data_IF_378440855115
#
_entry.id   IF_378440855115
#
_cell.length_a   1.000
_cell.length_b   1.000
_cell.length_c   1.000
_cell.angle_alpha   90.00
_cell.angle_beta   90.00
_cell.angle_gamma   90.00
#
_symmetry.space_group_name_H-M   'P 1'
#
loop_
_entity.id
_entity.type
_entity.pdbx_description
1 polymer ?
#
# COMPACT_ATOMS: atom_id res chain seq x y z
N UNK A 1 12.96 3.24 21.34
CA UNK A 1 12.80 2.10 19.71
C UNK A 1 13.74 3.21 18.30
N UNK A 2 14.79 2.85 18.19
CA UNK A 2 16.07 3.87 17.03
C UNK A 2 15.05 3.20 16.11
N UNK A 3 15.40 4.65 14.80
CA UNK A 3 14.84 4.78 13.82
C UNK A 3 15.88 4.89 13.03
N UNK A 4 15.81 4.01 11.60
CA UNK A 4 17.18 3.74 10.88
C UNK A 4 17.40 5.27 10.04
N UNK A 5 18.47 5.06 9.26
CA UNK A 5 18.23 6.45 8.13
C UNK A 5 17.68 7.10 7.44
N UNK A 6 16.27 7.45 6.98
CA UNK A 6 15.21 7.99 6.35
C UNK A 6 16.01 8.12 5.21
N UNK A 7 17.34 8.75 5.05
CA UNK A 7 17.70 8.98 3.91
C UNK A 7 17.66 8.09 3.34
N UNK A 8 18.34 7.27 3.49
CA UNK A 8 18.81 5.57 3.32
C UNK A 8 17.96 5.60 2.28
N UNK A 9 16.62 5.04 3.30
CA UNK A 9 15.23 4.30 2.45
C UNK A 9 14.94 5.07 2.10
N UNK A 10 14.31 6.20 1.67
CA UNK A 10 14.08 7.39 0.55
C UNK A 10 14.77 6.99 -0.52
N UNK A 11 16.17 7.05 -0.94
CA UNK A 11 16.94 6.72 -1.79
C UNK A 11 16.45 5.36 -1.97
N UNK A 12 16.50 4.37 -1.71
CA UNK A 12 16.20 2.68 -1.80
C UNK A 12 14.73 2.85 -2.57
N UNK A 13 13.78 3.04 -2.13
CA UNK A 13 12.51 3.95 -2.20
C UNK A 13 12.47 4.18 -3.75
N UNK A 14 13.15 5.37 -3.74
CA UNK A 14 13.30 6.18 -5.00
C UNK A 14 14.03 5.10 -6.17
N UNK A 15 14.39 4.54 -5.83
CA UNK A 15 15.47 3.69 -6.74
C UNK A 15 14.58 2.29 -7.31
N UNK A 16 14.04 2.02 -6.37
CA UNK A 16 13.31 0.35 -6.56
C UNK A 16 11.88 1.31 -7.43
N UNK A 17 11.54 2.63 -7.06
CA UNK A 17 9.91 2.82 -7.30
C UNK A 17 10.06 4.40 -7.99
N UNK A 18 10.62 4.68 -9.11
CA UNK A 18 11.14 5.98 -9.62
C UNK A 18 10.50 7.02 -9.99
N UNK A 19 8.80 6.35 -9.85
CA UNK A 19 7.51 7.13 -10.02
C UNK A 19 7.56 7.81 -8.75
N UNK A 20 7.72 7.48 -7.26
CA UNK A 20 7.85 8.01 -6.07
C UNK A 20 9.16 9.15 -6.37
N UNK A 21 8.24 10.58 -6.87
CA UNK A 21 9.43 11.86 -6.84
C UNK A 21 10.04 12.68 -5.93
N UNK A 22 8.79 12.67 -4.75
CA UNK A 22 8.83 13.23 -3.60
C UNK A 22 8.67 12.74 -2.26
N UNK A 23 9.09 12.74 -1.27
CA UNK A 23 9.10 11.92 -0.53
C UNK A 23 9.15 12.36 1.34
N UNK A 24 8.12 12.59 1.82
CA UNK A 24 8.15 13.01 3.16
C UNK A 24 8.20 11.87 4.29
N UNK A 25 8.55 12.25 5.66
CA UNK A 25 8.52 11.10 6.64
C UNK A 25 8.04 12.69 7.97
N UNK A 26 6.75 12.50 8.23
CA UNK A 26 6.70 13.15 9.49
C UNK A 26 6.16 12.69 10.70
N UNK A 27 6.37 13.33 11.54
CA UNK A 27 5.11 12.46 12.97
C UNK A 27 3.89 13.17 12.79
N UNK A 28 3.01 12.27 14.17
CA UNK A 28 1.89 12.53 14.40
C UNK A 28 1.39 14.09 14.68
N UNK A 29 2.89 14.82 14.71
CA UNK A 29 2.45 16.14 15.65
C UNK A 29 2.19 17.24 13.91
N UNK A 30 2.41 16.40 12.91
CA UNK A 30 2.92 17.41 11.69
C UNK A 30 4.02 17.61 11.79
N UNK A 31 5.03 17.30 12.44
CA UNK A 31 6.83 17.88 12.11
C UNK A 31 7.27 16.97 11.61
N UNK A 32 8.18 17.90 10.38
CA UNK A 32 8.92 17.17 9.50
C UNK A 32 10.15 16.67 9.86
N UNK A 33 10.55 15.07 9.62
CA UNK A 33 11.26 14.45 10.20
C UNK A 33 12.23 14.21 9.17
N UNK A 34 11.96 13.69 7.88
CA UNK A 34 12.84 13.74 6.35
C UNK A 34 11.80 14.30 5.23
N UNK A 35 12.69 15.02 4.33
CA UNK A 35 11.77 15.32 2.92
C UNK A 35 13.01 15.47 2.29
N UNK A 36 12.45 15.08 1.04
CA UNK A 36 13.22 15.23 0.18
C UNK A 36 13.77 17.04 -1.23
N UNK A 37 14.60 17.09 -1.50
CA UNK A 37 15.15 18.66 -1.22
C UNK A 37 14.45 19.58 -2.25
N UNK A 38 13.22 19.53 -2.79
CA UNK A 38 12.43 20.16 -3.75
C UNK A 38 10.91 20.40 -2.87
N UNK A 39 10.39 19.39 -1.96
CA UNK A 39 9.00 19.20 -1.73
C UNK A 39 8.78 20.25 -0.07
N UNK A 40 8.57 20.82 -0.45
CA UNK A 40 7.94 22.09 0.72
C UNK A 40 6.72 21.78 1.34
N UNK A 41 6.22 20.96 1.93
CA UNK A 41 5.25 20.47 2.16
C UNK A 41 4.77 20.70 3.85
N UNK A 42 5.47 21.21 4.99
CA UNK A 42 5.42 21.91 5.98
C UNK A 42 3.68 22.21 6.06
N UNK A 43 4.01 23.51 5.34
CA UNK A 43 2.50 24.16 5.73
C UNK A 43 0.95 23.48 5.50
N UNK A 44 1.25 21.77 4.54
CA UNK A 44 -0.03 21.58 4.59
C UNK A 44 0.17 20.29 4.88
N UNK A 45 1.02 19.81 5.36
CA UNK A 45 1.30 18.10 5.79
C UNK A 45 0.16 18.00 7.57
N UNK A 46 -0.18 19.07 8.08
CA UNK A 46 -0.77 19.29 9.30
C UNK A 46 -2.41 18.83 8.46
N UNK A 47 -3.03 19.51 8.27
CA UNK A 47 -4.26 19.19 7.49
C UNK A 47 -4.24 18.05 6.50
N UNK A 48 -3.16 17.21 5.73
CA UNK A 48 -3.25 15.83 5.23
C UNK A 48 -3.17 14.95 6.42
N UNK A 49 -2.94 15.05 7.73
CA UNK A 49 -2.79 14.04 8.53
C UNK A 49 -4.10 14.42 9.45
N UNK A 50 -4.55 15.49 9.99
CA UNK A 50 -5.87 15.53 9.77
C UNK A 50 -7.35 15.00 8.67
N UNK A 51 -6.79 15.13 7.98
CA UNK A 51 -7.88 14.60 7.10
C UNK A 51 -8.06 12.93 7.01
N UNK A 52 -6.60 12.09 7.08
CA UNK A 52 -6.26 10.92 7.36
C UNK A 52 -6.60 10.43 8.60
N UNK A 53 -6.24 10.78 9.45
CA UNK A 53 -7.05 10.71 11.18
C UNK A 53 -8.59 10.89 10.98
N UNK A 54 -8.73 11.30 10.23
CA UNK A 54 -10.34 11.48 10.10
C UNK A 54 -11.03 10.25 9.27
N UNK A 55 -10.32 9.24 8.67
CA UNK A 55 -11.33 8.44 7.82
C UNK A 55 -12.07 8.73 7.05
N UNK A 56 -12.55 9.86 7.01
CA UNK A 56 -13.45 10.23 6.08
C UNK A 56 -13.58 10.92 5.00
N UNK A 57 -12.51 12.17 5.15
CA UNK A 57 -12.11 13.18 4.30
C UNK A 57 -12.41 12.82 2.75
N UNK A 58 -13.32 13.45 1.95
CA UNK A 58 -13.42 13.08 0.12
C UNK A 58 -12.14 14.25 -0.61
N UNK A 59 -11.28 14.62 0.21
CA UNK A 59 -10.35 15.22 -0.11
C UNK A 59 -9.48 15.90 0.46
N UNK A 60 -7.96 15.68 0.00
CA UNK A 60 -6.47 16.54 1.12
C UNK A 60 -6.08 17.90 -0.24
N UNK A 61 -5.60 19.03 0.57
CA UNK A 61 -4.78 19.81 -0.34
C UNK A 61 -3.56 19.72 0.41
N UNK A 62 -2.31 19.42 -0.29
CA UNK A 62 -1.11 19.53 -0.77
C UNK A 62 0.05 20.53 -1.47
N UNK A 63 0.84 21.29 -1.17
CA UNK A 63 1.30 21.91 -1.94
C UNK A 63 0.85 23.14 -3.12
N UNK A 64 -0.64 23.59 -2.53
CA UNK A 64 -1.82 23.80 -3.90
C UNK A 64 -2.51 22.91 -4.81
N UNK A 65 -2.25 21.94 -4.24
CA UNK A 65 -2.05 20.92 -4.99
C UNK A 65 -3.88 19.69 -4.74
N UNK A 66 -5.15 19.82 -4.93
CA UNK A 66 -6.55 19.32 -4.26
C UNK A 66 -6.08 17.80 -5.27
N UNK A 67 -5.87 16.74 -4.25
CA UNK A 67 -6.12 15.55 -4.31
C UNK A 67 -7.74 14.67 -3.88
N UNK A 68 -8.62 14.34 -4.83
CA UNK A 68 -9.55 13.36 -4.54
C UNK A 68 -8.69 12.06 -3.90
N UNK A 69 -9.51 11.66 -2.07
CA UNK A 69 -9.32 10.29 -1.79
C UNK A 69 -9.83 9.47 -1.95
N UNK A 70 -8.78 8.00 -2.48
CA UNK A 70 -9.57 6.52 -2.48
C UNK A 70 -9.53 6.02 -1.70
N UNK A 71 -8.52 5.78 -1.04
CA UNK A 71 -8.42 4.88 0.41
C UNK A 71 -7.83 5.35 1.29
N UNK A 72 -8.21 5.14 2.68
CA UNK A 72 -7.60 5.89 3.68
C UNK A 72 -8.35 5.04 4.90
N UNK A 73 -6.93 4.67 5.33
CA UNK A 73 -7.07 3.86 6.80
C UNK A 73 -6.29 3.83 7.34
N UNK A 74 -6.15 3.67 8.74
CA UNK A 74 -4.75 4.18 9.82
C UNK A 74 -3.73 3.86 9.10
N UNK A 75 -3.39 2.90 8.30
CA UNK A 75 -2.30 2.56 7.76
C UNK A 75 -1.51 2.71 6.65
N UNK A 76 -3.16 3.22 6.06
CA UNK A 76 -3.33 3.45 4.34
C UNK A 76 -3.67 4.53 4.29
N UNK A 77 -2.90 5.91 2.89
CA UNK A 77 -3.94 6.80 2.49
C UNK A 77 -3.29 6.62 0.93
N UNK A 78 -4.13 7.05 -0.33
CA UNK A 78 -4.42 6.84 -1.31
C UNK A 78 -5.58 7.93 -2.00
N UNK A 79 -4.63 9.33 -2.81
CA UNK A 79 -5.33 10.18 -3.29
C UNK A 79 -5.06 10.37 -4.46
N UNK A 80 -5.67 11.11 -5.89
CA UNK A 80 -5.33 11.40 -6.77
C UNK A 80 -5.83 12.94 -6.79
N UNK A 81 -4.81 13.26 -8.28
CA UNK A 81 -5.22 15.01 -8.89
C UNK A 81 -6.35 14.35 -9.73
N UNK A 82 -7.06 15.32 -10.24
CA UNK A 82 -8.13 14.83 -11.15
C UNK A 82 -7.79 15.57 -12.30
N UNK A 83 -6.61 16.81 -12.22
CA UNK A 83 -6.11 17.52 -13.04
C UNK A 83 -4.64 17.11 -13.59
N UNK A 84 -4.49 15.99 -13.23
CA UNK A 84 -2.83 15.39 -13.55
C UNK A 84 -1.79 16.02 -13.03
N UNK A 85 -1.73 15.99 -11.94
CA UNK A 85 -0.87 16.77 -11.48
C UNK A 85 -0.18 15.54 -10.42
N UNK A 86 -0.68 14.50 -10.11
CA UNK A 86 0.00 12.92 -9.50
C UNK A 86 -0.81 12.24 -8.58
N UNK A 87 0.01 11.92 -7.57
CA UNK A 87 -1.05 11.01 -7.14
C UNK A 87 -0.31 11.36 -5.55
N UNK A 88 -1.22 11.18 -4.05
CA UNK A 88 -0.72 10.98 -2.90
C UNK A 88 -0.55 9.73 -2.46
N UNK A 89 0.21 8.88 -1.48
CA UNK A 89 0.40 7.68 -1.25
C UNK A 89 1.07 7.48 -0.17
N UNK A 90 0.53 7.52 0.69
CA UNK A 90 1.09 7.46 2.29
C UNK A 90 0.96 6.00 3.11
N UNK A 91 2.13 5.80 3.80
CA UNK A 91 1.90 4.71 4.92
C UNK A 91 2.15 5.14 6.11
N UNK A 92 1.22 4.50 7.19
CA UNK A 92 2.01 4.70 8.52
C UNK A 92 3.41 3.87 9.13
N UNK A 93 4.27 4.17 9.74
CA UNK A 93 5.49 3.61 9.92
C UNK A 93 4.75 2.49 11.34
N UNK A 94 4.88 0.94 10.98
CA UNK A 94 4.64 0.20 11.84
C UNK A 94 4.95 0.60 13.11
N UNK A 95 4.57 0.16 14.20
CA UNK A 95 4.83 0.71 16.20
C UNK A 95 5.41 2.00 16.07
N UNK A 96 5.09 3.26 15.34
CA UNK A 96 5.57 4.27 15.44
C UNK A 96 4.39 4.97 15.30
N UNK A 97 4.04 6.42 16.03
CA UNK A 97 3.37 7.35 15.38
C UNK A 97 3.87 8.39 14.12
N UNK A 98 4.52 7.98 13.35
CA UNK A 98 5.15 8.80 12.12
C UNK A 98 4.51 8.34 10.97
N UNK A 99 4.54 8.66 9.74
CA UNK A 99 3.91 8.16 8.03
C UNK A 99 4.83 9.16 7.26
N UNK A 100 5.06 8.09 6.43
CA UNK A 100 5.89 8.22 5.04
C UNK A 100 4.75 8.64 4.48
N UNK A 101 4.82 9.46 3.35
CA UNK A 101 4.12 10.30 2.76
C UNK A 101 5.16 10.32 1.16
N UNK A 102 4.28 9.93 0.19
CA UNK A 102 5.46 10.14 -1.69
C UNK A 102 4.04 10.47 -2.56
N UNK A 103 4.79 11.69 -3.44
CA UNK A 103 4.04 11.83 -4.83
C UNK A 103 4.41 11.34 -5.17
N UNK A 104 3.63 10.72 -6.38
CA UNK A 104 3.83 9.84 -7.24
C UNK A 104 3.31 10.48 -8.85
N UNK A 105 4.84 10.23 -9.46
CA UNK A 105 4.24 10.79 -11.09
C UNK A 105 2.57 10.59 -11.65
N UNK A 106 1.97 11.99 -12.43
CA UNK A 106 1.00 11.15 -12.91
C UNK A 106 0.91 10.06 -14.03
N UNK A 107 1.92 10.06 -14.69
CA UNK A 107 2.42 8.95 -15.71
C UNK A 107 2.58 8.02 -15.50
N UNK A 108 2.83 7.84 -14.06
CA UNK A 108 2.81 6.45 -13.33
C UNK A 108 2.05 5.31 -13.91
N UNK A 109 3.00 4.03 -14.55
CA UNK A 109 1.88 3.06 -14.89
C UNK A 109 1.54 2.31 -13.93
N UNK A 110 0.22 1.50 -13.07
CA UNK A 110 0.16 0.50 -12.51
C UNK A 110 0.48 1.36 -11.04
N UNK A 111 -0.02 2.72 -10.86
CA UNK A 111 0.43 3.63 -9.65
C UNK A 111 -0.76 2.75 -8.73
N UNK A 112 -1.36 2.28 -8.64
CA UNK A 112 -2.64 1.69 -8.08
C UNK A 112 -2.58 0.91 -7.36
N UNK A 113 -1.54 -0.37 -7.75
CA UNK A 113 -1.16 -1.58 -7.42
C UNK A 113 0.34 -1.19 -7.22
N UNK A 114 1.03 -0.48 -7.54
CA UNK A 114 2.69 -0.44 -7.34
C UNK A 114 3.21 0.22 -5.78
N UNK A 115 2.53 1.69 -6.28
CA UNK A 115 2.77 2.85 -5.39
C UNK A 115 2.68 2.42 -3.48
N UNK A 116 1.77 1.67 -3.38
CA UNK A 116 1.41 1.65 -1.91
C UNK A 116 2.41 0.46 -1.25
N UNK A 117 2.33 -0.88 -2.57
CA UNK A 117 3.31 -1.69 -1.26
C UNK A 117 4.85 -1.42 -1.37
N UNK A 118 5.34 -0.49 -2.43
CA UNK A 118 6.52 0.36 -2.20
C UNK A 118 6.80 0.73 -0.94
N UNK A 119 6.04 1.75 -0.80
CA UNK A 119 5.92 2.93 0.13
C UNK A 119 5.50 2.16 1.58
N UNK A 120 4.90 1.24 1.43
CA UNK A 120 4.48 0.38 2.95
C UNK A 120 5.53 -0.36 2.97
N UNK A 121 6.73 -0.92 1.98
CA UNK A 121 7.60 -1.55 2.71
C UNK A 121 8.91 -0.84 2.99
N UNK A 122 9.10 0.19 2.45
CA UNK A 122 9.86 1.78 3.04
C UNK A 122 9.81 1.91 4.74
N UNK A 123 8.03 2.30 4.65
CA UNK A 123 8.18 2.92 5.98
C UNK A 123 8.12 1.77 7.13
N UNK A 124 7.98 -0.14 6.24
CA UNK A 124 8.65 -0.88 7.51
C UNK A 124 9.91 -0.73 7.74
N UNK A 125 10.62 -0.41 6.41
CA UNK A 125 12.36 -0.71 6.51
C UNK A 125 12.77 0.57 7.80
N UNK A 126 12.37 1.24 8.30
CA UNK A 126 12.38 2.72 8.91
C UNK A 126 12.60 2.02 10.73
N UNK A 127 12.15 1.20 10.69
CA UNK A 127 11.65 0.32 11.86
C UNK A 127 13.21 -0.79 12.46
N UNK A 128 14.11 -0.24 13.41
CA UNK A 128 15.34 -0.96 13.46
C UNK A 128 15.06 -1.93 13.76
N UNK A 129 15.58 -3.33 12.97
CA UNK A 129 15.46 -4.88 13.37
C UNK A 129 14.58 -5.14 12.41
N UNK A 130 13.87 -4.32 11.42
CA UNK A 130 13.18 -5.38 9.89
C UNK A 130 13.85 -6.01 9.70
N UNK A 131 13.14 -7.06 9.10
CA UNK A 131 13.24 -7.99 7.81
C UNK A 131 13.03 -7.30 6.47
N UNK A 132 12.44 -6.26 6.49
CA UNK A 132 11.84 -5.90 5.10
C UNK A 132 12.98 -5.16 4.32
N UNK A 133 12.82 -5.42 2.80
CA UNK A 133 14.32 -5.03 2.21
C UNK A 133 13.09 -4.83 0.90
N UNK A 134 14.32 -3.73 -0.24
CA UNK A 134 13.93 -4.36 -1.58
C UNK A 134 15.01 -5.46 -2.18
N UNK A 135 14.03 -6.48 -2.70
CA UNK A 135 14.90 -7.38 -2.89
C UNK A 135 14.50 -7.26 -4.45
N UNK A 136 15.55 -7.20 -5.35
CA UNK A 136 15.89 -7.13 -7.06
C UNK A 136 15.96 -9.51 -7.48
N UNK A 137 14.80 -9.64 -7.72
CA UNK A 137 14.95 -10.93 -8.11
C UNK A 137 15.33 -10.48 -9.04
N UNK A 138 16.49 -11.16 -9.67
CA UNK A 138 16.67 -11.62 -11.16
C UNK A 138 16.06 -12.20 -11.60
N UNK A 139 15.01 -11.91 -12.84
CA UNK A 139 13.74 -12.35 -13.16
C UNK A 139 14.52 -12.39 -14.52
N UNK A 140 15.23 -13.34 -15.21
CA UNK A 140 15.75 -13.29 -16.04
C UNK A 140 14.66 -12.81 -17.54
N UNK A 141 14.75 -11.68 -17.57
CA UNK A 141 14.02 -11.36 -19.01
C UNK A 141 14.46 -11.89 -20.17
N UNK A 142 14.69 -12.90 -20.60
CA UNK A 142 15.26 -13.32 -21.86
C UNK A 142 14.31 -13.35 -23.03
N UNK A 143 14.53 -12.29 -23.72
CA UNK A 143 13.56 -12.15 -24.88
C UNK A 143 12.10 -12.92 -25.50
N UNK A 144 10.96 -11.63 -25.44
CA UNK A 144 9.63 -11.87 -25.81
C UNK A 144 9.56 -12.71 -27.43
N UNK A 145 10.54 -12.84 -27.97
CA UNK A 145 10.56 -12.90 -29.46
C UNK A 145 10.68 -14.08 -29.87
N UNK A 146 10.55 -15.24 -29.17
CA UNK A 146 10.66 -16.47 -30.04
C UNK A 146 9.33 -17.62 -29.64
N UNK A 147 8.24 -17.20 -28.96
CA UNK A 147 7.28 -18.06 -28.39
C UNK A 147 6.07 -18.20 -29.21
N UNK A 148 6.30 -17.79 -30.72
CA UNK A 148 4.89 -17.88 -31.42
C UNK A 148 5.42 -19.50 -32.43
N UNK A 149 6.26 -20.32 -32.35
CA UNK A 149 6.03 -22.00 -33.07
C UNK A 149 6.90 -22.52 -32.13
N UNK A 150 5.90 -23.53 -31.91
CA UNK A 150 6.46 -25.46 -31.12
C UNK A 150 5.94 -24.88 -29.73
N UNK A 151 5.08 -25.10 -29.26
CA UNK A 151 4.87 -26.08 -28.63
C UNK A 151 3.27 -26.80 -28.66
N UNK A 152 2.39 -27.38 -28.78
CA UNK A 152 1.63 -27.83 -28.07
C UNK A 152 1.83 -28.87 -26.56
N UNK A 153 2.07 -28.48 -25.67
CA UNK A 153 1.94 -29.14 -24.42
C UNK A 153 1.66 -28.87 -23.17
N UNK A 154 0.04 -29.50 -22.45
CA UNK A 154 -0.38 -29.05 -21.38
C UNK A 154 0.30 -27.26 -20.41
N UNK A 155 -0.28 -26.48 -20.77
CA UNK A 155 -0.45 -25.10 -19.83
C UNK A 155 -0.63 -25.68 -18.60
N UNK A 156 0.20 -25.81 -17.88
CA UNK A 156 0.17 -25.29 -16.41
C UNK A 156 -0.09 -23.72 -15.97
N UNK A 157 -0.96 -23.65 -15.15
CA UNK A 157 -1.82 -22.28 -15.24
C UNK A 157 -0.25 -21.38 -14.64
N UNK A 158 0.49 -20.63 -15.25
CA UNK A 158 1.71 -20.03 -14.32
C UNK A 158 0.67 -18.60 -13.48
N UNK A 159 0.57 -19.34 -12.02
CA UNK A 159 -0.26 -18.08 -11.19
C UNK A 159 0.78 -17.17 -11.29
N UNK A 160 0.15 -15.96 -11.62
CA UNK A 160 1.01 -14.56 -10.87
C UNK A 160 1.84 -14.88 -10.19
N UNK A 161 2.74 -14.64 -9.62
CA UNK A 161 3.60 -14.57 -8.52
C UNK A 161 3.17 -12.94 -7.17
N UNK A 162 2.96 -12.23 -7.64
CA UNK A 162 1.97 -11.55 -6.57
C UNK A 162 1.03 -11.86 -6.23
N UNK A 163 -0.39 -12.23 -7.32
CA UNK A 163 -1.83 -13.33 -6.54
C UNK A 163 -1.24 -14.39 -6.15
N UNK A 164 -0.07 -15.16 -6.10
CA UNK A 164 0.32 -15.97 -5.52
C UNK A 164 0.85 -15.61 -3.58
N UNK A 165 1.25 -14.54 -4.19
CA UNK A 165 1.56 -13.52 -2.43
C UNK A 165 0.28 -13.33 -1.80
N UNK A 166 -0.93 -12.33 -2.66
CA UNK A 166 -1.61 -11.85 -1.72
C UNK A 166 -2.44 -13.36 -1.41
N UNK A 167 -2.84 -14.37 -2.22
CA UNK A 167 -3.38 -15.71 -1.69
C UNK A 167 -2.66 -16.22 -0.19
N UNK A 168 -1.37 -16.87 -0.64
CA UNK A 168 -0.59 -16.55 1.17
C UNK A 168 -1.07 -16.24 2.21
N UNK A 169 -0.97 -14.74 1.86
CA UNK A 169 -1.68 -13.43 2.70
C UNK A 169 -2.60 -13.94 3.64
N UNK A 170 -3.67 -14.16 2.19
CA UNK A 170 -5.10 -14.37 3.01
C UNK A 170 -5.50 -15.15 3.52
N UNK A 171 -4.76 -16.31 3.20
CA UNK A 171 -4.54 -18.11 4.23
C UNK A 171 -3.89 -17.82 5.14
N UNK A 172 -2.85 -17.08 5.17
CA UNK A 172 -2.30 -16.79 6.90
C UNK A 172 -2.83 -15.56 8.23
N UNK A 173 -4.01 -15.16 7.72
CA UNK A 173 -4.85 -14.64 8.20
C UNK A 173 -6.14 -15.08 7.93
N UNK A 174 -6.82 -16.21 7.48
CA UNK A 174 -7.84 -17.12 7.92
C UNK A 174 -7.17 -17.79 9.22
N UNK A 175 -6.18 -18.55 8.88
CA UNK A 175 -5.49 -19.39 9.68
C UNK A 175 -4.96 -18.75 11.17
N UNK A 176 -5.37 -17.65 11.34
CA UNK A 176 -4.80 -16.96 12.61
C UNK A 176 -6.01 -16.88 13.40
N UNK A 177 -6.25 -17.28 14.67
CA UNK A 177 -6.69 -17.29 15.73
C UNK A 177 -7.58 -15.64 15.88
N UNK A 178 -6.38 -14.91 15.62
CA UNK A 178 -6.70 -13.36 15.77
C UNK A 178 -7.25 -12.24 14.29
N UNK A 179 -6.75 -13.44 12.89
CA UNK A 179 -7.39 -12.61 12.10
C UNK A 179 -8.94 -12.83 11.24
N UNK A 180 -9.55 -13.81 11.08
CA UNK A 180 -10.63 -14.14 10.67
C UNK A 180 -11.68 -13.91 11.75
N UNK A 181 -11.07 -14.94 12.98
CA UNK A 181 -11.99 -15.14 14.13
C UNK A 181 -12.48 -13.88 14.50
N UNK A 182 -11.41 -13.13 15.02
CA UNK A 182 -11.42 -11.90 15.67
C UNK A 182 -12.20 -11.12 14.85
N UNK A 183 -12.19 -10.67 13.79
CA UNK A 183 -12.86 -9.72 12.85
C UNK A 183 -14.67 -10.52 12.55
N UNK A 184 -14.70 -11.34 12.83
CA UNK A 184 -16.36 -12.03 12.62
C UNK A 184 -16.88 -11.78 14.26
N UNK A 185 -16.08 -11.91 15.33
CA UNK A 185 -16.56 -11.61 16.55
C UNK A 185 -16.82 -9.78 16.69
N UNK A 186 -16.12 -9.11 16.34
CA UNK A 186 -16.10 -7.91 16.53
C UNK A 186 -17.52 -7.16 15.44
N UNK A 187 -17.40 -7.69 14.18
CA UNK A 187 -18.72 -7.47 12.94
C UNK A 187 -19.91 -8.04 14.21
N UNK A 188 -19.88 -9.06 14.77
CA UNK A 188 -21.19 -9.87 15.08
C UNK A 188 -21.63 -8.67 16.69
N UNK A 189 -20.43 -8.46 17.55
CA UNK A 189 -20.49 -7.52 18.43
C UNK A 189 -20.97 -6.08 18.16
N UNK A 190 -20.25 -5.76 16.89
CA UNK A 190 -21.15 -4.35 16.66
C UNK A 190 -22.56 -4.40 16.14
N UNK A 191 -22.94 -5.61 15.88
CA UNK A 191 -24.20 -5.74 15.65
C UNK A 191 -24.77 -4.99 14.05
N UNK A 192 -23.41 -5.45 12.79
CA UNK A 192 -23.62 -4.54 11.79
C UNK A 192 -24.40 -5.45 10.83
N UNK A 193 -25.38 -5.09 10.42
CA UNK A 193 -26.47 -6.15 9.63
C UNK A 193 -25.78 -5.89 7.85
N UNK A 194 -25.37 -4.77 7.35
CA UNK A 194 -24.41 -4.65 5.94
C UNK A 194 -23.31 -5.59 6.41
N UNK A 195 -21.94 -5.40 7.09
CA UNK A 195 -21.02 -6.13 7.30
C UNK A 195 -21.47 -8.09 7.28
N UNK A 196 -22.71 -8.17 8.35
CA UNK A 196 -23.00 -9.68 8.44
C UNK A 196 -23.50 -10.35 7.11
N UNK A 197 -24.44 -9.47 6.50
CA UNK A 197 -24.64 -10.12 4.85
C UNK A 197 -23.65 -10.36 3.93
N UNK A 198 -22.42 -9.12 3.88
CA UNK A 198 -21.37 -9.77 2.72
C UNK A 198 -20.10 -10.52 3.69
N UNK A 199 -20.02 -10.66 4.69
CA UNK A 199 -19.82 -12.29 5.09
C UNK A 199 -20.36 -13.46 5.39
N UNK A 200 -22.06 -13.97 4.77
CA UNK A 200 -22.44 -14.44 4.20
C UNK A 200 -22.37 -14.51 3.16
N UNK A 201 -22.52 -13.58 2.26
CA UNK A 201 -22.38 -14.02 0.54
C UNK A 201 -20.96 -14.58 0.10
N UNK A 202 -19.87 -13.93 0.88
CA UNK A 202 -18.75 -15.13 0.47
C UNK A 202 -18.38 -16.12 1.51
N UNK A 203 -19.14 -16.28 2.23
CA UNK A 203 -18.97 -17.70 2.85
C UNK A 203 -20.16 -18.82 2.17
N UNK A 204 -21.04 -18.54 1.18
CA UNK A 204 -21.85 -18.84 0.25
C UNK A 204 -21.34 -19.13 -1.05
N UNK A 205 -20.50 -18.16 -1.20
CA UNK A 205 -19.84 -18.18 -2.27
C UNK A 205 -18.44 -19.49 -2.35
N UNK A 206 -17.52 -19.36 -1.14
CA UNK A 206 -15.97 -20.16 -0.93
C UNK A 206 -17.45 -21.50 -0.53
N UNK A 207 -18.27 -21.78 0.03
CA UNK A 207 -18.75 -23.53 0.22
C UNK A 207 -19.31 -23.48 -1.48
N UNK A 208 -19.47 -23.01 -2.35
CA UNK A 208 -20.09 -23.46 -3.51
C UNK A 208 -18.01 -23.72 -4.13
N UNK A 209 -17.85 -22.90 -4.25
CA UNK A 209 -16.07 -23.19 -4.78
C UNK A 209 -15.21 -25.02 -4.09
N UNK A 210 -15.74 -25.05 -3.16
CA UNK A 210 -15.16 -26.09 -2.84
C UNK A 210 -15.55 -27.44 -1.82
N UNK A 211 -17.44 -27.00 -2.23
CA UNK A 211 -18.20 -28.39 -1.45
C UNK A 211 -19.62 -28.33 -2.64
N UNK A 212 -19.28 -27.40 -3.97
CA UNK A 212 -20.40 -28.23 -4.59
C UNK A 212 -19.77 -28.42 -5.79
#
# INVERSE_FOLDING_TARGET
MVIVSYKSIVKDLQKHYSDATEVVVVNNKAKVLHSTSNWSVAKDVKGVLACWASGSAQNVKMNDVKYSVLQMEPERFIATNRQKKGHLVGSSIPGTDMFLIAHIKHKAKSWMHMAYPAIARAAAMMIKGSKSQFKENEVDVSDDSELADKSRGMVQPSIDPYLKTEVEFFLDWIKNPQGLTSYLLHSLQENDPYRISKLAEIYNELYRIFYA
#
